data_IF_809550161924
#
_entry.id   IF_809550161924
#
_cell.length_a   1.000
_cell.length_b   1.000
_cell.length_c   1.000
_cell.angle_alpha   90.00
_cell.angle_beta   90.00
_cell.angle_gamma   90.00
#
_symmetry.space_group_name_H-M   'P 1'
#
loop_
_entity.id
_entity.type
_entity.pdbx_description
1 polymer ?
#
# COMPACT_ATOMS: atom_id res chain seq x y z
N UNK A 1 -20.73 -60.79 -6.76
CA UNK A 1 -20.43 -61.60 -5.90
C UNK A 1 -19.92 -61.14 -4.88
N UNK A 2 -19.66 -62.01 -4.11
CA UNK A 2 -19.10 -61.95 -2.62
C UNK A 2 -17.44 -61.33 -2.63
N UNK A 3 -16.87 -61.22 -1.24
CA UNK A 3 -17.07 -61.22 -0.09
C UNK A 3 -16.20 -61.41 0.64
N UNK A 4 -15.28 -61.14 1.59
CA UNK A 4 -14.30 -61.82 2.21
C UNK A 4 -12.97 -62.40 1.94
N UNK A 5 -12.03 -61.74 3.01
CA UNK A 5 -11.27 -62.22 3.46
C UNK A 5 -10.58 -63.48 3.82
N UNK A 6 -9.26 -63.10 4.01
CA UNK A 6 -8.49 -64.06 5.21
C UNK A 6 -6.83 -64.10 4.77
N UNK A 7 -6.26 -63.37 5.88
CA UNK A 7 -4.65 -63.60 6.14
C UNK A 7 -4.38 -64.81 5.88
N UNK A 8 -3.22 -65.21 5.71
CA UNK A 8 -2.30 -66.20 6.04
C UNK A 8 -0.62 -65.87 5.91
N UNK A 9 0.05 -66.04 7.09
CA UNK A 9 1.18 -65.65 7.81
C UNK A 9 2.25 -66.64 7.28
N UNK A 10 3.20 -66.05 7.27
CA UNK A 10 4.94 -67.33 7.49
C UNK A 10 5.64 -67.55 6.41
N UNK A 11 6.98 -66.89 6.52
CA UNK A 11 8.23 -67.48 6.79
C UNK A 11 9.52 -66.76 6.23
N UNK A 12 9.90 -66.38 7.23
CA UNK A 12 11.43 -65.73 6.75
C UNK A 12 12.25 -67.12 6.38
N UNK A 13 13.11 -66.83 5.36
CA UNK A 13 14.65 -67.13 5.27
C UNK A 13 15.65 -66.90 4.22
N UNK A 14 16.22 -66.03 4.09
CA UNK A 14 17.48 -65.62 3.71
C UNK A 14 18.32 -66.00 2.63
N UNK A 15 18.81 -64.98 1.99
CA UNK A 15 19.74 -64.46 0.80
C UNK A 15 20.61 -65.21 1.08
N UNK A 16 21.46 -65.89 -0.40
CA UNK A 16 22.75 -66.31 -0.60
C UNK A 16 23.44 -64.97 -0.89
N UNK A 17 24.55 -65.02 -0.24
CA UNK A 17 25.39 -64.05 -0.09
C UNK A 17 26.23 -64.30 -1.47
N UNK A 18 27.10 -63.64 -2.26
CA UNK A 18 27.93 -63.61 -3.39
C UNK A 18 28.53 -62.50 -4.26
N UNK A 19 27.20 -61.61 -4.57
CA UNK A 19 27.91 -60.56 -5.40
C UNK A 19 27.96 -59.04 -5.23
N UNK A 20 29.85 -59.21 -4.77
CA UNK A 20 30.29 -57.88 -4.98
C UNK A 20 30.17 -57.08 -6.39
N UNK A 21 29.41 -55.89 -5.72
CA UNK A 21 29.56 -54.71 -6.65
C UNK A 21 30.01 -54.05 -5.91
N UNK A 22 31.32 -53.57 -6.03
CA UNK A 22 32.30 -52.57 -5.34
C UNK A 22 31.20 -51.16 -5.36
N UNK A 23 31.05 -50.58 -4.28
CA UNK A 23 30.89 -49.37 -3.96
C UNK A 23 31.96 -48.25 -3.88
N UNK A 24 31.69 -47.75 -5.15
CA UNK A 24 32.80 -46.27 -5.14
C UNK A 24 31.90 -45.56 -3.87
N UNK A 25 32.43 -45.33 -2.92
CA UNK A 25 32.55 -44.39 -2.07
C UNK A 25 32.92 -43.08 -2.98
N UNK A 26 32.50 -42.46 -3.35
CA UNK A 26 32.18 -41.18 -3.78
C UNK A 26 32.04 -39.61 -3.00
N UNK A 27 33.52 -40.26 -1.89
CA UNK A 27 33.78 -39.25 -0.76
C UNK A 27 34.31 -38.33 -1.61
N UNK A 28 33.58 -36.96 -1.83
CA UNK A 28 33.58 -35.35 -1.93
C UNK A 28 34.23 -35.00 -1.02
N UNK A 29 35.15 -35.30 -0.32
CA UNK A 29 36.15 -34.63 0.83
C UNK A 29 36.37 -33.25 0.52
N UNK A 30 35.99 -32.53 1.47
CA UNK A 30 36.54 -31.25 1.18
C UNK A 30 37.26 -30.70 0.53
N UNK A 31 37.07 -29.81 -0.65
CA UNK A 31 37.58 -29.34 -1.33
C UNK A 31 38.71 -28.42 -1.06
N UNK A 32 39.87 -28.00 -0.58
CA UNK A 32 40.72 -27.61 0.15
C UNK A 32 40.67 -25.64 -0.43
N UNK A 33 39.98 -25.91 -1.90
CA UNK A 33 39.47 -24.47 -2.27
C UNK A 33 38.58 -23.63 -1.68
N UNK A 34 37.59 -24.47 -1.11
CA UNK A 34 36.15 -23.69 -0.15
C UNK A 34 36.68 -22.74 0.67
N UNK A 35 37.77 -22.33 0.98
CA UNK A 35 38.20 -21.06 1.98
C UNK A 35 38.17 -20.47 0.90
N UNK A 36 39.18 -20.65 0.23
CA UNK A 36 39.70 -19.64 -0.25
C UNK A 36 38.87 -19.04 -1.10
N UNK A 37 38.05 -19.78 -1.92
CA UNK A 37 37.05 -19.28 -3.00
C UNK A 37 35.90 -18.63 -2.01
N UNK A 38 35.57 -18.73 -0.87
CA UNK A 38 35.01 -18.32 0.33
C UNK A 38 35.18 -16.88 0.66
N UNK A 39 36.93 -16.58 1.00
CA UNK A 39 37.66 -15.44 1.02
C UNK A 39 37.70 -14.50 0.14
N UNK A 40 38.08 -14.96 -1.23
CA UNK A 40 38.15 -14.09 -2.66
C UNK A 40 36.69 -13.51 -2.83
N UNK A 41 35.61 -14.61 -2.70
CA UNK A 41 34.52 -14.05 -3.16
C UNK A 41 33.72 -12.45 -1.53
N UNK A 42 34.91 -12.94 -0.79
CA UNK A 42 34.28 -12.07 0.75
C UNK A 42 35.01 -10.40 0.44
N UNK A 43 36.59 -10.83 -0.22
CA UNK A 43 37.18 -9.57 -0.83
C UNK A 43 36.54 -9.08 -2.10
N UNK A 44 35.79 -9.44 -2.45
CA UNK A 44 35.32 -9.08 -3.87
C UNK A 44 34.05 -8.03 -3.87
N UNK A 45 33.10 -8.57 -2.82
CA UNK A 45 32.11 -7.84 -2.43
C UNK A 45 31.98 -6.71 -1.78
N UNK A 46 32.59 -5.43 -1.95
CA UNK A 46 32.59 -4.05 -0.83
C UNK A 46 30.83 -4.25 -0.53
N UNK A 47 30.80 -4.36 0.18
CA UNK A 47 28.99 -4.25 1.20
C UNK A 47 29.02 -2.76 1.29
N UNK A 48 27.96 -2.29 0.78
CA UNK A 48 27.43 -0.86 0.57
C UNK A 48 26.59 -0.71 1.64
N UNK A 49 26.46 0.54 2.40
CA UNK A 49 24.91 0.63 2.95
C UNK A 49 24.40 2.16 2.30
N UNK A 50 23.42 2.27 1.88
CA UNK A 50 22.49 3.33 1.05
C UNK A 50 21.31 3.48 1.25
N UNK A 51 20.93 4.37 1.17
CA UNK A 51 19.42 4.70 0.98
C UNK A 51 18.52 3.48 -0.25
N UNK A 52 17.89 2.74 0.09
CA UNK A 52 16.82 2.39 -0.87
C UNK A 52 15.43 1.79 -0.69
N UNK A 53 14.60 1.79 -1.51
CA UNK A 53 13.42 1.21 -1.32
C UNK A 53 13.21 -0.23 -2.53
N UNK A 54 12.83 -0.82 -1.08
CA UNK A 54 12.75 -2.09 -1.58
C UNK A 54 12.12 -2.62 -2.65
N UNK A 55 10.90 -1.72 -2.89
CA UNK A 55 9.90 -2.28 -4.22
C UNK A 55 10.30 -1.33 -5.74
N UNK A 56 11.56 -0.93 -5.77
CA UNK A 56 12.08 -0.20 -6.99
C UNK A 56 13.68 -0.22 -6.84
N UNK A 57 14.63 -0.80 -5.89
CA UNK A 57 16.03 -1.03 -5.67
C UNK A 57 16.39 -2.20 -7.19
N UNK A 58 17.20 -2.13 -7.84
CA UNK A 58 17.97 -2.70 -8.61
C UNK A 58 18.68 -3.75 -8.11
N UNK A 59 18.96 -5.24 -8.72
CA UNK A 59 19.50 -6.04 -8.59
C UNK A 59 20.14 -6.00 -8.40
N UNK A 60 21.08 -5.57 -9.07
CA UNK A 60 22.64 -5.01 -9.08
C UNK A 60 23.02 -4.46 -7.47
N UNK A 61 22.05 -3.42 -6.85
CA UNK A 61 21.82 -2.65 -6.08
C UNK A 61 22.10 -3.19 -5.04
N UNK A 62 20.64 -4.41 -4.95
CA UNK A 62 20.77 -5.29 -4.10
C UNK A 62 22.24 -6.33 -3.65
N UNK A 63 22.74 -6.28 -4.62
CA UNK A 63 24.19 -6.93 -4.64
C UNK A 63 25.51 -6.21 -3.85
N UNK A 64 25.21 -4.93 -4.21
CA UNK A 64 26.07 -3.61 -3.45
C UNK A 64 25.86 -4.00 -2.31
N UNK A 65 24.40 -3.96 -1.35
CA UNK A 65 23.81 -3.87 -0.33
C UNK A 65 24.31 -5.76 0.31
N UNK A 66 24.67 -6.35 -0.48
CA UNK A 66 25.51 -7.79 0.51
C UNK A 66 24.62 -8.73 -0.26
N UNK A 67 23.31 -9.07 -0.98
CA UNK A 67 22.26 -9.88 -1.08
C UNK A 67 23.57 -10.78 -2.48
N UNK A 68 23.64 -12.10 -2.00
CA UNK A 68 23.91 -13.01 -3.83
C UNK A 68 23.14 -12.67 -4.83
N UNK A 69 23.41 -12.94 -5.98
CA UNK A 69 22.60 -13.28 -7.23
C UNK A 69 21.49 -13.26 -6.71
N UNK A 70 21.19 -14.97 -6.73
CA UNK A 70 19.99 -15.93 -6.02
C UNK A 70 18.97 -14.77 -4.97
N UNK A 71 19.81 -13.87 -4.29
CA UNK A 71 18.73 -13.53 -3.43
C UNK A 71 18.14 -12.38 -3.64
N UNK A 72 18.75 -11.61 -4.65
CA UNK A 72 18.67 -10.42 -5.21
C UNK A 72 17.53 -10.75 -6.44
N UNK A 73 17.88 -11.59 -7.40
CA UNK A 73 16.43 -12.36 -8.29
C UNK A 73 15.41 -12.90 -7.52
N UNK A 74 15.61 -12.95 -7.09
CA UNK A 74 14.54 -13.74 -5.39
C UNK A 74 13.38 -12.64 -5.11
N UNK A 75 13.89 -11.44 -4.86
CA UNK A 75 13.40 -10.23 -4.19
C UNK A 75 12.56 -9.78 -5.81
N UNK A 76 13.37 -9.71 -6.86
CA UNK A 76 12.85 -9.19 -7.96
C UNK A 76 11.56 -9.87 -8.47
N UNK A 77 11.90 -11.09 -8.56
CA UNK A 77 10.41 -12.11 -9.16
C UNK A 77 9.62 -12.36 -8.39
N UNK A 78 9.61 -11.61 -7.00
CA UNK A 78 8.50 -11.24 -5.84
C UNK A 78 7.70 -10.27 -6.30
N UNK A 79 8.81 -9.36 -6.97
CA UNK A 79 8.33 -7.64 -7.22
C UNK A 79 7.02 -7.81 -9.13
N UNK A 80 7.85 -8.91 -9.42
CA UNK A 80 7.48 -8.91 -10.80
C UNK A 80 6.09 -9.64 -10.63
N UNK A 81 6.01 -10.97 -9.66
CA UNK A 81 4.47 -11.63 -9.27
C UNK A 81 3.78 -10.24 -8.57
N UNK A 82 3.53 -9.09 -8.34
CA UNK A 82 2.51 -8.47 -7.70
C UNK A 82 2.98 -8.53 -6.27
N UNK A 83 4.18 -8.90 -5.51
CA UNK A 83 4.61 -8.59 -4.26
C UNK A 83 5.22 -7.39 -3.91
N UNK A 84 4.50 -6.88 -2.81
CA UNK A 84 5.16 -5.20 -2.76
C UNK A 84 5.68 -5.65 -1.24
N UNK A 85 6.70 -4.53 -0.35
CA UNK A 85 6.93 -4.25 0.47
C UNK A 85 6.66 -3.12 0.64
N UNK A 86 5.41 -2.94 2.01
CA UNK A 86 4.43 -1.70 2.31
C UNK A 86 5.32 -1.22 3.67
N UNK A 87 5.96 -2.50 4.32
CA UNK A 87 6.44 -2.05 5.76
C UNK A 87 7.96 -2.54 6.11
N UNK A 88 9.00 -1.75 6.69
CA UNK A 88 10.22 -1.93 6.85
C UNK A 88 9.99 -3.35 7.54
N UNK A 89 9.09 -4.09 8.03
CA UNK A 89 8.67 -5.20 8.65
C UNK A 89 8.70 -6.28 7.27
N UNK A 90 7.84 -5.88 6.40
CA UNK A 90 8.05 -6.73 5.05
C UNK A 90 8.93 -7.29 4.49
N UNK A 91 9.98 -6.21 4.90
CA UNK A 91 10.94 -7.10 4.04
C UNK A 91 11.94 -8.19 5.35
N UNK A 92 11.77 -7.63 6.74
CA UNK A 92 12.33 -8.52 7.16
C UNK A 92 11.89 -10.53 7.34
N UNK A 93 10.85 -10.08 6.87
CA UNK A 93 9.37 -11.40 6.88
C UNK A 93 9.82 -11.96 4.90
N UNK A 94 10.55 -11.37 4.55
CA UNK A 94 11.30 -12.29 3.60
C UNK A 94 12.23 -13.20 3.66
N UNK A 95 11.85 -14.74 2.93
CA UNK A 95 12.42 -15.78 3.44
C UNK A 95 14.23 -15.79 3.29
N UNK A 96 14.25 -14.70 1.76
CA UNK A 96 15.79 -14.46 1.66
C UNK A 96 16.80 -13.62 2.31
N UNK A 97 16.31 -12.41 3.21
CA UNK A 97 17.02 -11.99 4.44
C UNK A 97 17.55 -12.37 5.37
N UNK A 98 18.39 -12.53 5.84
CA UNK A 98 18.70 -13.05 7.22
C UNK A 98 18.17 -11.97 8.08
N UNK A 99 18.06 -12.50 9.46
CA UNK A 99 17.98 -11.27 10.81
C UNK A 99 19.25 -10.09 11.06
N UNK A 100 20.32 -10.29 10.66
CA UNK A 100 21.67 -9.64 11.05
C UNK A 100 21.85 -9.03 9.59
N UNK A 101 21.44 -9.30 8.20
CA UNK A 101 21.30 -8.49 7.50
C UNK A 101 20.16 -7.00 7.23
N UNK A 102 18.95 -7.69 7.80
CA UNK A 102 17.64 -7.08 8.39
C UNK A 102 18.35 -5.78 9.20
N UNK A 103 18.12 -6.51 10.35
CA UNK A 103 19.01 -4.87 11.06
C UNK A 103 20.15 -4.00 10.75
N UNK A 104 21.26 -4.39 9.88
CA UNK A 104 21.84 -3.71 9.30
C UNK A 104 21.30 -2.57 8.52
N UNK A 105 20.12 -3.13 7.73
CA UNK A 105 19.94 -2.62 6.74
C UNK A 105 18.72 -1.36 6.86
N UNK A 106 17.98 -1.91 8.08
CA UNK A 106 16.62 -1.41 8.76
C UNK A 106 16.73 0.23 8.32
N UNK A 107 17.94 0.97 8.91
CA UNK A 107 17.74 2.42 9.26
C UNK A 107 18.04 2.79 7.46
N UNK A 108 18.25 1.93 6.51
CA UNK A 108 18.48 2.57 5.21
C UNK A 108 17.03 2.26 3.79
N UNK A 109 16.47 1.53 4.80
CA UNK A 109 14.82 0.83 4.09
C UNK A 109 13.87 2.29 3.95
N UNK A 110 14.02 2.32 3.08
CA UNK A 110 12.91 3.53 2.37
C UNK A 110 11.72 3.48 1.96
N UNK A 111 10.65 3.26 2.27
CA UNK A 111 9.29 3.28 1.50
C UNK A 111 8.49 4.41 1.14
N UNK A 112 7.90 4.68 0.03
CA UNK A 112 7.54 5.83 0.19
C UNK A 112 6.08 5.35 0.75
N UNK A 113 5.06 7.11 1.18
CA UNK A 113 3.77 6.52 1.78
C UNK A 113 3.17 6.63 0.40
N UNK A 114 1.37 6.13 0.34
CA UNK A 114 1.18 6.53 -0.92
C UNK A 114 0.13 7.93 -0.80
N UNK A 115 0.26 8.67 -1.55
CA UNK A 115 -0.33 9.72 -1.14
C UNK A 115 -1.97 9.54 -2.34
N UNK A 116 -2.94 9.78 -1.04
CA UNK A 116 -4.41 9.63 -1.47
C UNK A 116 -4.80 10.60 -2.45
N UNK A 117 -4.42 11.60 -2.69
CA UNK A 117 -4.45 12.47 -3.97
C UNK A 117 -4.11 12.45 -4.99
N UNK A 118 -2.98 12.04 -5.08
CA UNK A 118 -2.00 11.59 -6.68
C UNK A 118 -2.28 9.80 -6.98
N UNK A 119 -2.82 9.01 -6.09
CA UNK A 119 -2.47 7.37 -6.36
C UNK A 119 -3.40 7.40 -7.66
N UNK A 120 -3.00 6.24 -8.76
CA UNK A 120 -3.45 5.72 -9.03
C UNK A 120 -4.61 4.22 -8.73
N UNK A 121 -5.29 3.50 -9.49
CA UNK A 121 -6.23 2.51 -8.95
C UNK A 121 -5.17 1.81 -8.62
N UNK A 122 -3.70 1.46 -8.97
CA UNK A 122 -2.27 0.42 -8.65
C UNK A 122 -1.92 0.52 -7.54
N UNK A 123 -1.75 2.27 -7.30
CA UNK A 123 -0.96 2.57 -5.78
C UNK A 123 -2.18 2.46 -4.80
N UNK A 124 -3.64 2.58 -4.81
CA UNK A 124 -4.30 2.24 -3.76
C UNK A 124 -4.58 0.48 -3.76
N UNK A 125 -4.44 0.16 -5.05
CA UNK A 125 -3.85 -2.22 -4.59
C UNK A 125 -3.22 -2.17 -3.99
N UNK A 126 -1.93 -1.16 -3.88
CA UNK A 126 -1.14 -1.44 -3.25
C UNK A 126 -1.15 -1.63 -1.52
N UNK A 127 -2.15 -0.85 -1.27
CA UNK A 127 -2.40 -0.99 -0.11
C UNK A 127 -2.89 -1.81 1.09
N UNK A 128 -2.46 -2.27 1.90
CA UNK A 128 -2.76 -3.39 2.74
C UNK A 128 -4.47 -3.37 2.81
N UNK A 129 -5.28 -4.52 2.34
CA UNK A 129 -6.83 -4.52 2.62
C UNK A 129 -7.44 -3.32 1.79
N UNK A 130 -7.11 -3.12 0.84
CA UNK A 130 -7.45 -2.22 -0.08
C UNK A 130 -7.42 -3.00 -1.85
N UNK A 131 -8.01 -3.31 -2.06
CA UNK A 131 -7.98 -4.02 -3.36
C UNK A 131 -9.10 -3.32 -4.22
N UNK A 132 -9.11 -4.01 -5.59
CA UNK A 132 -9.95 -3.01 -6.68
C UNK A 132 -10.94 -2.33 -6.57
N UNK A 133 -11.93 -3.45 -5.62
CA UNK A 133 -13.52 -2.08 -5.28
C UNK A 133 -12.97 -0.85 -4.79
N UNK A 134 -12.07 -1.62 -3.66
CA UNK A 134 -11.78 -0.05 -2.53
C UNK A 134 -11.48 0.95 -3.29
N UNK A 135 -10.39 0.71 -4.01
CA UNK A 135 -8.96 1.57 -4.83
C UNK A 135 -9.88 2.21 -5.76
N UNK A 136 -11.28 1.56 -6.89
CA UNK A 136 -12.37 2.51 -7.52
C UNK A 136 -13.47 3.18 -6.36
N UNK A 137 -13.31 3.58 -5.16
CA UNK A 137 -13.92 3.80 -4.36
C UNK A 137 -13.99 4.97 -3.47
N UNK A 138 -12.28 5.02 -3.80
CA UNK A 138 -11.46 6.10 -3.04
C UNK A 138 -11.51 7.08 -4.44
N UNK A 139 -10.49 6.01 -5.38
CA UNK A 139 -11.01 7.46 -6.45
C UNK A 139 -12.02 8.13 -6.78
N UNK A 140 -13.60 7.55 -6.91
CA UNK A 140 -14.44 8.13 -6.87
C UNK A 140 -14.86 8.97 -6.16
N UNK A 141 -14.54 8.68 -4.89
CA UNK A 141 -14.85 9.64 -4.12
C UNK A 141 -13.85 10.45 -3.46
N UNK A 142 -12.42 10.73 -4.00
CA UNK A 142 -11.79 11.90 -4.39
C UNK A 142 -12.06 12.85 -5.33
N UNK A 143 -13.03 12.40 -6.65
CA UNK A 143 -13.19 13.01 -7.82
C UNK A 143 -14.29 14.15 -6.69
N UNK A 144 -15.59 13.38 -6.28
CA UNK A 144 -16.49 14.02 -5.77
C UNK A 144 -16.31 15.01 -4.25
N UNK A 145 -15.03 14.83 -4.00
CA UNK A 145 -14.43 15.93 -2.92
C UNK A 145 -14.13 17.02 -3.77
N UNK A 146 -13.13 16.58 -4.73
CA UNK A 146 -12.31 17.73 -5.24
C UNK A 146 -11.03 17.62 -4.60
N UNK A 147 -10.47 16.69 -3.85
CA UNK A 147 -9.64 15.93 -3.22
C UNK A 147 -9.85 15.62 -1.99
N UNK A 148 -8.76 14.78 -1.41
CA UNK A 148 -8.62 14.65 -0.14
C UNK A 148 -8.45 15.83 0.65
N UNK A 149 -8.66 16.83 1.55
CA UNK A 149 -7.97 17.06 2.62
C UNK A 149 -7.52 16.85 3.86
N UNK A 150 -8.23 16.03 4.24
CA UNK A 150 -7.40 14.68 5.51
C UNK A 150 -8.09 13.80 5.16
N UNK A 151 -6.89 12.67 5.80
CA UNK A 151 -7.10 11.06 5.32
C UNK A 151 -8.26 10.61 6.35
N UNK A 152 -8.96 11.05 7.18
CA UNK A 152 -10.22 10.27 7.79
C UNK A 152 -11.32 10.31 6.74
N UNK A 153 -11.64 11.11 5.65
CA UNK A 153 -12.53 11.20 4.87
C UNK A 153 -12.46 9.64 4.06
N UNK A 154 -11.43 9.24 4.04
CA UNK A 154 -11.72 7.80 3.95
C UNK A 154 -12.94 6.63 4.68
N UNK A 155 -13.10 7.15 5.83
CA UNK A 155 -13.95 6.65 6.65
C UNK A 155 -15.15 6.85 6.42
N UNK A 156 -15.64 7.73 5.27
CA UNK A 156 -16.98 8.02 4.87
C UNK A 156 -17.42 7.20 3.34
N UNK A 157 -16.44 6.45 2.95
CA UNK A 157 -16.67 5.86 2.39
C UNK A 157 -17.50 4.68 2.92
N UNK A 158 -18.39 4.24 1.77
CA UNK A 158 -19.28 3.22 2.32
C UNK A 158 -18.69 1.63 2.88
N UNK A 159 -18.72 1.16 3.51
CA UNK A 159 -18.44 -0.05 3.87
C UNK A 159 -16.63 -0.25 4.53
N UNK A 160 -16.00 1.35 4.33
CA UNK A 160 -14.50 1.63 5.23
C UNK A 160 -14.50 1.95 5.90
N UNK A 161 -14.78 0.53 6.82
CA UNK A 161 -14.20 1.02 8.45
C UNK A 161 -13.05 1.27 8.80
N UNK A 162 -13.18 1.68 10.31
CA UNK A 162 -11.98 2.18 11.17
C UNK A 162 -10.67 0.67 11.13
N UNK A 163 -11.24 -0.11 11.08
CA UNK A 163 -9.99 -1.55 11.37
C UNK A 163 -9.10 -1.46 10.16
N UNK A 164 -9.89 -1.14 9.11
CA UNK A 164 -9.00 -1.11 7.50
C UNK A 164 -8.41 0.56 7.47
N UNK A 165 -8.59 1.49 7.98
CA UNK A 165 -8.05 2.81 8.04
C UNK A 165 -6.79 2.45 9.11
N UNK A 166 -6.93 1.80 9.99
CA UNK A 166 -5.55 1.81 11.07
C UNK A 166 -5.05 0.98 10.27
N UNK A 167 -5.14 0.15 9.64
CA UNK A 167 -4.16 -0.78 8.69
C UNK A 167 -3.54 0.22 8.24
N UNK A 168 -3.77 0.92 7.69
CA UNK A 168 -2.94 1.80 6.26
C UNK A 168 -2.86 3.16 7.12
N UNK A 169 -2.96 3.70 7.53
CA UNK A 169 -2.89 5.44 8.03
C UNK A 169 -1.62 5.76 8.09
N UNK A 170 -0.62 4.63 8.18
CA UNK A 170 0.85 5.13 8.64
C UNK A 170 1.33 4.86 7.27
N UNK A 171 1.19 4.14 6.34
CA UNK A 171 1.20 3.86 5.10
C UNK A 171 0.82 5.02 3.71
N UNK A 172 0.06 5.91 3.89
CA UNK A 172 -0.40 6.92 3.37
C UNK A 172 -0.57 8.44 3.95
N UNK A 173 -0.46 9.36 2.97
CA UNK A 173 0.05 10.80 3.16
C UNK A 173 -1.20 11.50 2.51
N UNK A 174 -1.85 12.67 2.78
CA UNK A 174 -2.51 13.42 2.02
C UNK A 174 -1.94 14.83 1.80
N UNK A 175 -1.59 14.96 0.27
CA UNK A 175 -0.80 15.94 -0.01
C UNK A 175 -2.15 17.24 -0.27
N UNK A 176 -1.95 18.31 -0.09
CA UNK A 176 -2.71 19.42 -0.53
C UNK A 176 -3.65 19.04 -1.93
N UNK A 177 -4.68 19.17 -1.65
CA UNK A 177 -5.86 19.03 -2.82
C UNK A 177 -6.00 20.49 -3.24
N UNK A 178 -6.26 20.77 -4.59
CA UNK A 178 -7.06 21.76 -5.11
C UNK A 178 -8.04 22.23 -4.25
N UNK A 179 -8.28 23.75 -4.08
CA UNK A 179 -9.21 24.42 -3.62
C UNK A 179 -10.86 24.52 -4.36
N UNK A 180 -11.73 23.84 -3.55
CA UNK A 180 -13.29 23.68 -3.96
C UNK A 180 -13.92 24.36 -3.83
N UNK A 181 -14.13 24.82 -5.04
CA UNK A 181 -15.19 26.17 -5.93
C UNK A 181 -16.62 25.86 -5.42
N UNK A 182 -16.26 26.10 -3.63
CA UNK A 182 -18.27 26.07 -3.18
C UNK A 182 -19.06 27.34 -3.51
N UNK A 183 -18.22 28.86 -3.75
CA UNK A 183 -19.07 29.61 -4.06
C UNK A 183 -19.30 30.10 -5.29
N UNK A 184 -18.54 29.52 -6.57
CA UNK A 184 -18.64 29.59 -8.31
C UNK A 184 -19.54 28.22 -8.73
N UNK A 185 -19.17 27.46 -8.31
CA UNK A 185 -20.04 26.24 -8.74
C UNK A 185 -21.50 26.47 -8.92
N UNK A 186 -21.99 25.75 -9.84
CA UNK A 186 -23.36 25.80 -10.43
C UNK A 186 -24.01 24.77 -9.17
N UNK A 187 -25.38 24.73 -9.04
CA UNK A 187 -25.87 23.66 -8.10
C UNK A 187 -26.16 22.45 -8.46
N UNK A 188 -26.05 21.97 -9.44
CA UNK A 188 -25.60 20.71 -10.16
C UNK A 188 -24.40 20.05 -9.90
N UNK A 189 -23.19 20.75 -9.63
CA UNK A 189 -21.67 20.43 -9.94
C UNK A 189 -22.05 19.97 -8.05
N UNK A 190 -22.56 21.02 -7.25
CA UNK A 190 -22.50 21.30 -5.81
C UNK A 190 -23.23 19.83 -5.85
N UNK A 191 -24.04 19.27 -5.93
CA UNK A 191 -24.89 18.63 -5.20
C UNK A 191 -23.90 17.08 -5.53
N UNK A 192 -23.17 16.76 -6.14
CA UNK A 192 -22.46 16.00 -6.06
C UNK A 192 -21.16 15.42 -4.92
N UNK A 193 -20.83 16.84 -4.16
CA UNK A 193 -19.94 16.98 -2.94
C UNK A 193 -20.43 15.95 -2.22
N UNK A 194 -20.39 15.15 -1.71
CA UNK A 194 -20.35 14.27 -0.70
C UNK A 194 -21.14 14.34 0.30
N UNK A 195 -20.58 16.48 0.98
CA UNK A 195 -21.48 16.54 2.14
C UNK A 195 -22.63 17.41 1.72
N UNK A 196 -22.69 17.97 0.20
CA UNK A 196 -24.08 18.30 -0.18
C UNK A 196 -24.82 17.30 -0.55
N UNK A 197 -25.61 16.75 0.56
CA UNK A 197 -26.70 15.38 -0.13
C UNK A 197 -27.57 15.52 -0.78
N UNK A 198 -28.06 16.84 -0.40
CA UNK A 198 -29.65 16.78 -1.04
C UNK A 198 -29.55 18.10 -2.52
N UNK A 199 -30.16 18.26 -3.09
CA UNK A 199 -30.53 18.78 -3.74
C UNK A 199 -30.88 19.99 -4.29
N UNK A 200 -31.86 20.09 -2.71
CA UNK A 200 -32.51 21.40 -1.98
C UNK A 200 -31.56 21.94 -1.06
N UNK A 201 -29.89 21.83 -0.51
CA UNK A 201 -28.86 22.07 -0.12
C UNK A 201 -27.90 22.67 -1.30
N UNK A 202 -27.54 22.24 -1.60
CA UNK A 202 -27.18 22.75 -3.48
C UNK A 202 -27.64 24.02 -4.18
N UNK A 203 -29.14 23.86 -3.98
CA UNK A 203 -29.91 25.45 -4.78
C UNK A 203 -29.79 25.93 -3.89
N UNK A 204 -30.01 25.94 -2.68
CA UNK A 204 -30.11 26.88 -1.40
C UNK A 204 -28.85 27.28 -0.86
N UNK A 205 -27.56 26.59 -1.47
CA UNK A 205 -26.10 27.35 -1.26
C UNK A 205 -26.32 28.50 -2.52
N UNK A 206 -26.85 28.29 -3.52
CA UNK A 206 -26.88 29.57 -4.87
C UNK A 206 -27.56 30.53 -4.22
N UNK A 207 -28.54 30.29 -3.90
CA UNK A 207 -29.18 31.45 -3.15
C UNK A 207 -28.80 32.01 -2.00
N UNK A 208 -28.35 31.07 -1.30
CA UNK A 208 -27.19 32.05 -0.46
C UNK A 208 -26.23 32.55 -0.43
N UNK A 209 -25.91 32.47 -1.66
CA UNK A 209 -24.27 33.25 -1.85
C UNK A 209 -24.53 34.27 -2.67
N UNK A 210 -26.29 34.40 -3.16
CA UNK A 210 -26.79 35.69 -4.24
C UNK A 210 -27.31 36.94 -2.92
N UNK A 211 -27.47 36.20 -1.90
CA UNK A 211 -28.54 37.00 -1.36
C UNK A 211 -27.76 37.99 0.29
N UNK A 212 -26.26 36.99 0.28
CA UNK A 212 -25.19 36.86 1.15
C UNK A 212 -24.28 38.33 0.88
N UNK A 213 -23.62 39.30 1.17
CA UNK A 213 -22.39 39.91 1.01
C UNK A 213 -21.33 38.89 0.86
N UNK A 214 -19.99 38.59 -0.13
CA UNK A 214 -19.18 37.91 -0.56
C UNK A 214 -18.22 38.33 1.19
N UNK A 215 -18.16 39.13 1.84
CA UNK A 215 -16.91 39.08 3.13
C UNK A 215 -18.00 38.34 4.07
N UNK A 216 -19.11 37.57 3.87
CA UNK A 216 -19.93 37.40 5.02
C UNK A 216 -20.28 35.30 4.77
N UNK A 217 -19.68 35.27 3.25
CA UNK A 217 -19.74 33.91 3.29
C UNK A 217 -18.88 33.24 3.76
N UNK A 218 -19.59 32.12 4.44
CA UNK A 218 -19.34 31.22 5.27
C UNK A 218 -19.69 29.34 5.15
N UNK A 219 -18.42 28.61 5.62
CA UNK A 219 -19.50 27.28 5.80
C UNK A 219 -20.35 27.57 7.16
N UNK A 220 -19.67 27.60 7.99
CA UNK A 220 -20.36 28.28 9.33
C UNK A 220 -21.89 29.09 8.93
N UNK A 221 -21.80 30.01 8.35
CA UNK A 221 -22.68 30.41 7.90
C UNK A 221 -24.43 29.35 7.21
N UNK A 222 -23.87 28.51 6.06
CA UNK A 222 -24.88 27.53 5.61
C UNK A 222 -25.69 26.84 6.83
N UNK A 223 -24.25 26.26 7.63
CA UNK A 223 -25.21 25.80 8.78
C UNK A 223 -26.29 26.71 10.13
N UNK A 224 -26.25 27.76 10.07
CA UNK A 224 -26.65 29.29 10.87
C UNK A 224 -27.88 29.12 9.77
N UNK A 225 -28.20 29.23 8.61
CA UNK A 225 -28.78 29.21 8.05
C UNK A 225 -29.71 28.25 7.43
N UNK A 226 -29.44 26.82 8.04
CA UNK A 226 -30.18 25.48 8.21
C UNK A 226 -29.63 24.93 7.09
N UNK A 227 -29.17 25.25 6.11
CA UNK A 227 -28.80 24.85 4.43
C UNK A 227 -28.20 23.21 4.59
N UNK A 228 -26.85 23.32 5.77
CA UNK A 228 -26.31 21.97 5.42
C UNK A 228 -26.95 21.90 7.01
N UNK A 229 -26.78 20.04 7.11
CA UNK A 229 -26.47 19.73 8.62
C UNK A 229 -24.99 20.29 9.06
N UNK A 230 -25.19 20.27 10.67
CA UNK A 230 -24.30 20.52 10.95
C UNK A 230 -22.86 19.91 10.96
N UNK A 231 -23.21 18.49 11.05
CA UNK A 231 -22.03 17.59 10.83
C UNK A 231 -21.41 17.30 9.61
N UNK A 232 -22.66 17.72 8.28
CA UNK A 232 -21.95 18.35 6.81
C UNK A 232 -20.93 19.39 6.69
N UNK A 233 -21.81 20.47 7.53
CA UNK A 233 -20.94 21.76 7.05
C UNK A 233 -19.50 21.77 8.44
N UNK A 234 -19.51 20.99 9.19
CA UNK A 234 -18.33 20.35 9.96
C UNK A 234 -17.70 19.96 9.08
N UNK A 235 -17.35 19.03 8.64
CA UNK A 235 -16.76 18.29 7.60
C UNK A 235 -16.22 18.95 6.30
N UNK A 236 -17.23 20.03 5.61
CA UNK A 236 -17.20 20.88 4.85
C UNK A 236 -16.12 21.91 4.86
N UNK A 237 -16.37 22.39 6.04
CA UNK A 237 -15.85 23.45 6.83
C UNK A 237 -14.04 23.05 7.19
N UNK A 238 -13.39 21.69 6.82
CA UNK A 238 -12.44 21.12 7.45
C UNK A 238 -11.46 21.09 5.80
N UNK A 239 -12.70 20.78 4.82
CA UNK A 239 -11.94 21.01 3.02
C UNK A 239 -11.44 21.85 2.71
N UNK A 240 -9.89 22.04 2.25
CA UNK A 240 -9.87 23.23 1.42
C UNK A 240 -10.96 24.14 0.35
N UNK A 241 -11.18 24.87 0.51
CA UNK A 241 -12.44 25.91 -0.19
C UNK A 241 -12.13 27.10 -0.71
N UNK A 242 -12.10 27.44 -1.59
CA UNK A 242 -11.63 28.57 -2.48
C UNK A 242 -12.34 29.67 -1.69
N UNK A 243 -11.84 30.44 -1.61
CA UNK A 243 -12.32 31.94 -0.99
C UNK A 243 -13.52 32.51 -1.68
N UNK A 244 -14.61 33.38 -1.33
CA UNK A 244 -15.55 33.62 -2.16
C UNK A 244 -15.17 34.67 -2.47
N UNK A 245 -15.21 34.66 -4.24
CA UNK A 245 -14.62 35.82 -4.80
C UNK A 245 -15.32 37.06 -4.78
N UNK A 246 -14.15 38.05 -4.13
CA UNK A 246 -14.74 39.52 -4.10
C UNK A 246 -14.01 40.13 -5.11
N UNK A 247 -15.21 39.26 -6.37
CA UNK A 247 -15.14 40.63 -7.17
C UNK A 247 -16.44 41.18 -7.43
N UNK A 248 -16.32 42.74 -6.68
CA UNK A 248 -17.25 43.72 -6.64
C UNK A 248 -16.46 45.21 -6.13
N UNK A 249 -15.09 45.13 -7.63
CA UNK A 249 -15.05 46.67 -7.30
C UNK A 249 -15.76 47.18 -8.41
N UNK A 250 -17.05 47.92 -8.58
CA UNK A 250 -17.17 48.99 -9.50
C UNK A 250 -19.07 49.07 -9.40
#
# INVERSE_FOLDING_TARGET
EAGASSVRESTVRELPEGAQVLRTDTVRRESAHAPLIKEARRRTRRVENFEFDPNSVSVEDLMRLGFSEKQALSIDNYRAKGGRFRRKSDFAKSYVVADSVYRRLEPYIRIPKVDINTADSAGFDALPGIGPYFAAKMEEYRVRLGGYSFPEQLLDIYNFGEERFDGLKDLIECSEPPAYELWTLPADELRKHPYIRSRQAADAIVLYRENTPAGSLSVEGLAAAGILPEEDAARLARCRIAAPNVSGDD
#
